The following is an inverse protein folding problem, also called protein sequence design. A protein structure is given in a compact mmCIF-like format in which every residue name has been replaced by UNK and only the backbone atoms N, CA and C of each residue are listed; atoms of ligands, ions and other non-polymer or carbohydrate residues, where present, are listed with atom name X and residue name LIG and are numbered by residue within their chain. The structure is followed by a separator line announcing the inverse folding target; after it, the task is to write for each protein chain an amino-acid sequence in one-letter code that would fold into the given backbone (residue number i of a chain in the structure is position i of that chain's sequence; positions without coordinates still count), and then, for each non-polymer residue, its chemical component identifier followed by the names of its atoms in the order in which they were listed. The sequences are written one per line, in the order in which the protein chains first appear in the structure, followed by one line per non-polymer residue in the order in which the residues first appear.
data_IF_889364087206
#
_entry.id   IF_889364087206
#
_cell.length_a   1.000
_cell.length_b   1.000
_cell.length_c   1.000
_cell.angle_alpha   90.00
_cell.angle_beta   90.00
_cell.angle_gamma   90.00
#
_symmetry.space_group_name_H-M   'P 1'
#
loop_
_entity.id
_entity.type
_entity.pdbx_description
1 polymer ?
#
# COMPACT_ATOMS: atom_id res chain seq x y z
N UNK A 1 -22.82 -5.52 -11.12
CA UNK A 1 -22.06 -6.10 -10.80
C UNK A 1 -21.63 -6.35 -9.61
N UNK A 2 -20.50 -6.90 -8.56
CA UNK A 2 -19.89 -7.64 -7.85
C UNK A 2 -18.64 -7.05 -7.60
N UNK A 3 -18.62 -6.40 -5.62
CA UNK A 3 -17.28 -6.57 -5.29
C UNK A 3 -16.18 -7.26 -5.03
N UNK A 4 -14.94 -7.44 -5.98
CA UNK A 4 -14.40 -8.60 -5.91
C UNK A 4 -13.96 -9.14 -4.65
N UNK A 5 -13.85 -8.10 -3.95
CA UNK A 5 -13.40 -7.87 -2.11
C UNK A 5 -14.37 -8.87 -1.04
N UNK A 6 -15.70 -8.51 -1.53
CA UNK A 6 -16.64 -8.77 -0.28
C UNK A 6 -17.98 -9.01 -1.04
N UNK A 7 -18.36 -9.06 -2.30
CA UNK A 7 -18.98 -9.66 -3.20
C UNK A 7 -20.67 -9.36 -2.63
N UNK A 8 -20.41 -8.10 -2.14
CA UNK A 8 -21.57 -7.02 -2.23
C UNK A 8 -21.99 -6.35 -3.92
N UNK A 9 -23.69 -6.05 -4.03
CA UNK A 9 -23.62 -5.63 -5.20
C UNK A 9 -23.59 -4.47 -4.98
N UNK A 10 -22.64 -4.33 -6.69
CA UNK A 10 -22.55 -2.31 -6.74
C UNK A 10 -23.04 -2.11 -8.19
N UNK A 11 -23.58 -0.87 -8.38
CA UNK A 11 -24.06 -0.08 -9.60
C UNK A 11 -23.26 -0.18 -10.63
N UNK A 12 -24.31 -1.20 -11.69
CA UNK A 12 -23.07 -0.76 -12.87
C UNK A 12 -23.19 0.37 -13.63
N UNK A 13 -23.03 1.27 -13.39
CA UNK A 13 -22.85 2.87 -13.58
C UNK A 13 -21.60 3.28 -13.05
N UNK A 14 -21.03 2.68 -12.35
CA UNK A 14 -20.09 3.10 -11.72
C UNK A 14 -18.52 2.27 -12.46
N UNK A 15 -17.78 2.46 -12.90
CA UNK A 15 -16.42 2.05 -13.20
C UNK A 15 -15.70 1.77 -12.50
N UNK A 16 -15.97 0.73 -11.41
CA UNK A 16 -15.32 0.31 -9.85
C UNK A 16 -15.13 -1.06 -9.86
N UNK A 17 -14.43 -2.40 -9.85
CA UNK A 17 -14.57 -3.25 -9.31
C UNK A 17 -14.76 -3.49 -7.59
N UNK A 18 -14.85 -2.35 -7.02
CA UNK A 18 -14.41 -2.49 -5.92
C UNK A 18 -15.93 -1.59 -4.73
N UNK A 19 -16.23 -2.22 -3.73
CA UNK A 19 -17.46 -0.75 -3.12
C UNK A 19 -16.60 -0.54 -2.54
N UNK A 20 -17.26 1.13 -1.77
CA UNK A 20 -16.45 2.50 -1.27
C UNK A 20 -15.97 1.76 -0.01
N UNK A 21 -17.24 0.89 0.48
CA UNK A 21 -16.25 0.35 2.11
C UNK A 21 -15.00 -0.29 1.88
N UNK A 22 -15.00 -1.41 1.29
CA UNK A 22 -13.66 -2.08 0.63
C UNK A 22 -12.14 -1.10 0.50
N UNK A 23 -12.78 -0.28 -0.41
CA UNK A 23 -12.00 0.84 -0.90
C UNK A 23 -11.21 1.83 0.23
N UNK A 24 -12.30 2.51 0.67
CA UNK A 24 -11.66 2.94 2.18
C UNK A 24 -11.18 1.73 3.21
N UNK A 25 -11.09 1.10 3.37
CA UNK A 25 -10.77 0.12 4.16
C UNK A 25 -8.67 -0.58 3.95
N UNK A 26 -8.78 -0.50 2.29
CA UNK A 26 -7.20 -0.73 1.89
C UNK A 26 -6.60 0.42 1.90
N UNK A 27 -7.71 1.61 1.91
CA UNK A 27 -6.83 3.05 2.41
C UNK A 27 -5.98 2.86 3.42
N UNK A 28 -7.35 3.53 4.29
CA UNK A 28 -6.65 2.69 5.69
C UNK A 28 -5.39 2.24 6.01
N UNK A 29 -5.20 0.82 5.11
CA UNK A 29 -4.31 -0.59 6.42
C UNK A 29 -3.15 0.25 5.31
N UNK A 30 -3.24 0.97 3.84
CA UNK A 30 -2.16 1.12 3.38
C UNK A 30 -1.53 2.18 3.65
N UNK A 31 -2.51 3.27 4.64
CA UNK A 31 -1.85 4.42 5.41
C UNK A 31 -1.16 3.63 6.28
N UNK A 32 -1.45 2.82 7.04
CA UNK A 32 -0.92 2.51 8.29
C UNK A 32 0.18 1.73 8.24
N UNK A 33 0.56 0.95 6.81
CA UNK A 33 1.78 0.47 6.34
C UNK A 33 2.81 1.72 6.36
N UNK A 34 2.44 2.51 5.27
CA UNK A 34 3.11 3.34 5.43
C UNK A 34 3.57 3.76 6.27
N UNK A 35 3.23 4.79 7.31
CA UNK A 35 3.46 5.04 9.16
C UNK A 35 4.42 4.39 9.61
N UNK A 36 4.05 2.87 9.48
CA UNK A 36 4.79 1.54 10.55
C UNK A 36 6.65 1.80 9.63
N UNK A 37 6.28 1.87 8.58
CA UNK A 37 7.35 1.88 7.34
C UNK A 37 8.48 2.57 8.01
N UNK A 38 9.62 2.32 8.80
CA UNK A 38 10.62 2.88 9.54
C UNK A 38 11.69 3.38 8.26
N UNK A 39 11.78 5.32 8.33
CA UNK A 39 11.51 5.57 7.28
C UNK A 39 13.54 5.53 6.80
N UNK A 40 13.67 4.89 5.04
CA UNK A 40 14.86 4.20 4.78
C UNK A 40 15.85 6.05 4.79
N UNK A 41 16.93 5.70 5.47
CA UNK A 41 17.88 6.84 5.30
C UNK A 41 18.66 6.37 4.14
N UNK A 42 18.63 7.13 2.94
CA UNK A 42 19.30 6.91 2.07
C UNK A 42 20.86 6.89 2.02
N UNK A 43 21.29 8.04 2.56
CA UNK A 43 22.61 8.24 3.12
C UNK A 43 23.50 7.48 4.03
N UNK A 44 22.62 6.65 5.11
CA UNK A 44 23.03 6.06 5.65
C UNK A 44 23.35 4.36 4.97
N UNK A 45 22.41 4.04 4.16
CA UNK A 45 22.32 2.85 2.91
C UNK A 45 23.86 3.11 2.17
N UNK A 46 23.91 4.22 1.65
CA UNK A 46 24.92 4.69 0.83
C UNK A 46 26.00 4.17 1.22
N UNK A 47 26.45 4.49 3.16
CA UNK A 47 27.47 4.77 3.63
C UNK A 47 27.86 3.26 4.06
N UNK A 48 26.84 2.27 4.45
CA UNK A 48 27.57 0.97 4.40
C UNK A 48 27.80 0.00 3.45
N UNK A 49 26.79 0.22 2.18
CA UNK A 49 27.11 -0.07 0.69
C UNK A 49 28.82 0.05 0.66
N UNK A 50 29.45 1.49 0.72
CA UNK A 50 31.17 1.54 0.73
C UNK A 50 31.48 0.67 1.37
N UNK A 51 31.06 1.01 2.82
CA UNK A 51 32.09 -0.26 4.20
C UNK A 51 32.22 -1.63 3.68
N UNK A 52 31.08 -2.05 2.96
CA UNK A 52 31.18 -3.52 2.64
C UNK A 52 31.77 -3.72 1.06
N UNK A 53 32.40 -2.79 0.64
CA UNK A 53 32.58 -2.84 -0.90
C UNK A 53 34.72 -2.62 -0.62
N UNK A 54 34.21 -2.62 0.90
CA UNK A 54 36.17 -2.77 1.19
C UNK A 54 36.59 -3.45 1.56
N UNK A 55 35.39 -4.54 2.16
CA UNK A 55 36.13 -5.77 2.39
C UNK A 55 36.27 -6.51 0.94
#
# INVERSE_FOLDING_TARGET
MFCIICGKEISDDQFRNTCDNCEREVSKLSQQMVKSRKRINFRQLRKKKQEYSKI
#
